data_IF_186490057134
#
_entry.id   IF_186490057134
#
_cell.length_a   1.000
_cell.length_b   1.000
_cell.length_c   1.000
_cell.angle_alpha   90.00
_cell.angle_beta   90.00
_cell.angle_gamma   90.00
#
_symmetry.space_group_name_H-M   'P 1'
#
loop_
_entity.id
_entity.type
_entity.pdbx_description
1 polymer ?
#
# COMPACT_ATOMS: atom_id res chain seq x y z
N UNK A 1 67.24 -35.80 36.40
CA UNK A 1 66.82 -34.66 37.12
C UNK A 1 66.99 -33.42 35.93
N UNK A 2 65.56 -32.36 36.14
CA UNK A 2 64.71 -32.21 36.65
C UNK A 2 64.03 -30.82 36.10
N UNK A 3 63.30 -30.36 35.34
CA UNK A 3 62.69 -29.26 35.64
C UNK A 3 63.67 -28.00 35.00
N UNK A 4 62.96 -27.14 34.33
CA UNK A 4 61.55 -26.49 33.99
C UNK A 4 60.92 -26.06 32.97
N UNK A 5 59.23 -26.40 32.65
CA UNK A 5 59.32 -25.47 31.54
C UNK A 5 58.98 -24.32 31.52
N UNK A 6 59.34 -23.08 31.00
CA UNK A 6 58.87 -21.92 30.86
C UNK A 6 57.52 -21.16 30.00
N UNK A 7 56.90 -20.69 30.86
CA UNK A 7 55.49 -20.42 30.31
C UNK A 7 55.40 -19.23 29.17
N UNK A 8 55.02 -18.76 28.44
CA UNK A 8 54.63 -17.75 27.81
C UNK A 8 53.76 -17.12 28.35
N UNK A 9 53.80 -15.48 28.65
CA UNK A 9 52.86 -14.37 29.22
C UNK A 9 51.46 -14.66 28.45
N UNK A 10 50.26 -15.02 29.74
CA UNK A 10 48.80 -14.49 29.12
C UNK A 10 48.35 -13.15 29.21
N UNK A 11 48.04 -12.69 27.41
CA UNK A 11 47.80 -11.01 27.25
C UNK A 11 47.09 -10.40 28.12
N UNK A 12 46.80 -9.89 28.76
CA UNK A 12 45.93 -8.58 29.73
C UNK A 12 44.61 -7.86 28.82
N UNK A 13 45.31 -8.40 27.51
CA UNK A 13 44.43 -7.11 26.42
C UNK A 13 43.03 -7.66 26.33
N UNK A 14 42.53 -8.62 26.39
CA UNK A 14 41.10 -9.41 26.47
C UNK A 14 40.14 -8.61 26.98
N UNK A 15 39.80 -8.36 28.35
CA UNK A 15 38.70 -7.79 28.78
C UNK A 15 38.25 -6.46 28.33
N UNK A 16 38.74 -5.53 28.14
CA UNK A 16 38.59 -4.36 27.62
C UNK A 16 37.63 -3.95 26.63
N UNK A 17 38.38 -4.99 25.82
CA UNK A 17 37.67 -4.82 23.92
C UNK A 17 36.16 -5.49 23.99
N UNK A 18 36.22 -6.63 24.68
CA UNK A 18 34.77 -7.61 24.76
C UNK A 18 34.14 -6.74 25.27
N UNK A 19 34.15 -6.11 26.35
CA UNK A 19 33.16 -5.08 27.09
C UNK A 19 32.94 -3.97 26.25
N UNK A 20 33.57 -3.67 25.51
CA UNK A 20 33.19 -2.21 24.30
C UNK A 20 32.74 -2.76 23.68
N UNK A 21 32.63 -3.97 22.67
CA UNK A 21 31.53 -4.37 22.01
C UNK A 21 30.24 -5.06 22.18
N UNK A 22 30.22 -5.52 23.69
CA UNK A 22 29.15 -5.78 24.13
C UNK A 22 27.93 -4.18 24.61
N UNK A 23 28.85 -3.54 24.88
CA UNK A 23 28.30 -2.19 25.34
C UNK A 23 27.65 -1.47 24.30
N UNK A 24 28.39 -1.21 23.36
CA UNK A 24 28.12 -1.05 21.63
C UNK A 24 26.93 -1.65 21.35
N UNK A 25 26.65 -3.15 20.93
CA UNK A 25 25.83 -4.09 21.02
C UNK A 25 24.28 -3.52 21.35
N UNK A 26 24.66 -3.76 23.01
CA UNK A 26 23.17 -3.36 23.64
C UNK A 26 22.83 -1.81 23.36
N UNK A 27 23.55 -0.67 23.34
CA UNK A 27 23.25 0.56 22.54
C UNK A 27 22.33 0.52 21.45
N UNK A 28 23.04 -0.50 20.44
CA UNK A 28 22.71 -0.47 18.39
C UNK A 28 21.30 -1.43 18.85
N UNK A 29 20.96 -2.08 20.18
CA UNK A 29 19.74 -2.86 20.21
C UNK A 29 18.56 -1.96 21.05
N UNK A 30 18.99 -1.62 21.36
CA UNK A 30 18.35 -0.25 22.41
C UNK A 30 17.62 0.37 21.62
N UNK A 31 18.51 1.04 20.48
CA UNK A 31 18.30 2.19 19.73
C UNK A 31 17.41 1.73 18.22
N UNK A 32 17.87 0.30 18.25
CA UNK A 32 16.46 -0.74 16.83
C UNK A 32 15.09 -0.81 17.92
N UNK A 33 14.76 -1.12 19.23
CA UNK A 33 14.03 -1.26 20.06
C UNK A 33 12.71 -0.18 20.56
N UNK A 34 13.63 0.92 19.82
CA UNK A 34 13.17 2.58 20.35
C UNK A 34 12.03 3.19 18.90
N UNK A 35 13.08 2.94 17.83
CA UNK A 35 12.41 3.48 16.39
C UNK A 35 11.28 2.01 15.75
N UNK A 36 10.06 3.39 16.81
CA UNK A 36 8.70 2.69 16.07
C UNK A 36 8.95 3.16 15.23
N UNK A 37 8.73 2.28 14.10
CA UNK A 37 8.52 2.43 12.75
C UNK A 37 6.69 3.24 12.58
N UNK A 38 6.40 4.47 12.95
CA UNK A 38 4.79 4.50 12.13
C UNK A 38 5.31 4.66 10.89
N UNK A 39 4.92 4.06 10.14
CA UNK A 39 4.75 4.04 8.56
C UNK A 39 4.01 5.32 8.00
N UNK A 40 4.89 6.16 7.49
CA UNK A 40 4.28 7.82 6.80
C UNK A 40 3.47 7.33 6.00
N UNK A 41 2.34 7.71 6.46
CA UNK A 41 1.28 7.09 5.85
C UNK A 41 -0.09 6.25 6.32
N UNK A 42 0.01 6.31 7.67
CA UNK A 42 -1.32 5.88 8.64
C UNK A 42 -2.24 6.72 8.33
N UNK A 43 -3.10 6.93 7.74
CA UNK A 43 -4.01 7.25 7.79
C UNK A 43 -5.49 6.91 9.12
N UNK A 44 -5.79 7.49 9.67
CA UNK A 44 -6.79 7.05 10.14
C UNK A 44 -8.18 6.42 10.12
N UNK A 45 -8.18 5.30 10.07
CA UNK A 45 -9.66 4.66 9.55
C UNK A 45 -10.41 4.33 10.83
N UNK A 46 -10.13 4.70 11.97
CA UNK A 46 -10.87 4.75 13.24
C UNK A 46 -11.76 5.67 13.19
N UNK A 47 -13.33 5.60 13.79
CA UNK A 47 -14.15 7.03 14.06
C UNK A 47 -13.42 7.41 14.73
N UNK A 48 -13.79 9.48 15.07
CA UNK A 48 -13.31 10.70 15.91
C UNK A 48 -14.36 10.17 17.15
N UNK A 49 -13.75 10.29 17.79
CA UNK A 49 -14.24 9.86 19.35
C UNK A 49 -15.56 11.31 19.59
N UNK A 50 -16.34 11.38 19.45
CA UNK A 50 -17.41 12.73 20.03
C UNK A 50 -17.56 13.26 18.62
N UNK A 51 -17.19 13.40 17.77
CA UNK A 51 -17.88 13.73 16.45
C UNK A 51 -18.88 13.28 16.46
N UNK A 52 -19.73 14.30 15.83
CA UNK A 52 -21.33 13.72 15.53
C UNK A 52 -21.69 13.98 14.14
N UNK A 53 -22.71 13.71 13.50
CA UNK A 53 -22.94 14.23 11.69
C UNK A 53 -23.39 15.25 11.58
N UNK A 54 -22.76 16.21 10.58
CA UNK A 54 -23.50 17.24 9.71
C UNK A 54 -24.11 17.30 8.81
N UNK A 55 -23.83 16.13 8.06
CA UNK A 55 -24.24 16.48 6.79
C UNK A 55 -23.89 16.69 5.35
N UNK A 56 -24.01 16.19 4.73
CA UNK A 56 -23.35 16.72 3.30
C UNK A 56 -23.46 17.96 2.84
N UNK A 57 -23.95 18.74 3.21
CA UNK A 57 -24.25 20.04 2.48
C UNK A 57 -23.33 21.10 3.54
N UNK A 58 -23.10 20.80 4.95
CA UNK A 58 -22.51 21.75 6.09
C UNK A 58 -20.20 21.37 5.32
N UNK A 59 -20.45 19.72 4.88
CA UNK A 59 -19.43 19.66 4.18
C UNK A 59 -18.40 20.19 2.58
N UNK A 60 -19.89 20.96 2.29
CA UNK A 60 -19.71 21.53 0.45
C UNK A 60 -19.52 23.01 1.19
N UNK A 61 -19.77 23.53 1.96
CA UNK A 61 -19.50 24.93 1.73
C UNK A 61 -18.17 25.29 2.13
N UNK A 62 -17.11 24.50 2.93
CA UNK A 62 -15.58 24.79 3.05
C UNK A 62 -15.13 23.84 1.86
N UNK A 63 -15.59 22.28 1.25
CA UNK A 63 -14.84 21.89 -0.01
C UNK A 63 -15.75 22.32 -0.89
N UNK A 64 -14.70 23.58 -1.32
CA UNK A 64 -15.34 24.06 -2.55
C UNK A 64 -14.83 23.50 -3.79
N UNK A 65 -13.93 23.29 -4.35
CA UNK A 65 -12.90 22.07 -4.79
C UNK A 65 -13.25 20.74 -4.89
N UNK A 66 -14.06 20.55 -3.88
CA UNK A 66 -15.45 18.89 -3.97
C UNK A 66 -16.23 19.59 -4.84
N UNK A 67 -17.07 20.68 -4.98
CA UNK A 67 -17.54 20.88 -6.06
C UNK A 67 -17.27 20.78 -7.42
N UNK A 68 -16.02 20.16 -7.71
CA UNK A 68 -15.55 20.00 -8.82
C UNK A 68 -16.17 18.56 -9.63
N UNK A 69 -16.79 17.93 -8.08
CA UNK A 69 -17.28 16.38 -8.47
C UNK A 69 -18.76 17.00 -8.64
N UNK A 70 -19.70 16.96 -9.46
CA UNK A 70 -20.78 16.89 -10.56
C UNK A 70 -20.78 15.27 -10.58
N UNK A 71 -19.46 14.64 -10.92
CA UNK A 71 -19.09 13.55 -11.25
C UNK A 71 -19.15 12.57 -10.13
N UNK A 72 -18.77 13.02 -8.48
CA UNK A 72 -19.17 11.65 -7.83
C UNK A 72 -20.49 10.85 -7.93
N UNK A 73 -20.23 9.25 -8.25
CA UNK A 73 -21.29 8.68 -8.04
C UNK A 73 -22.29 9.22 -7.24
N UNK A 74 -23.73 9.45 -7.64
CA UNK A 74 -24.49 9.77 -6.84
C UNK A 74 -24.83 9.22 -5.18
N UNK A 75 -24.57 7.92 -5.17
CA UNK A 75 -24.30 6.77 -4.16
C UNK A 75 -22.83 7.20 -2.86
N UNK A 76 -22.09 7.73 -3.93
CA UNK A 76 -21.05 7.85 -2.69
C UNK A 76 -21.43 9.47 -2.04
N UNK A 77 -21.92 10.27 -2.42
CA UNK A 77 -22.69 11.99 -2.28
C UNK A 77 -22.33 12.39 -0.91
N UNK A 78 -22.69 11.09 -0.19
CA UNK A 78 -23.23 10.77 1.42
C UNK A 78 -21.56 11.23 2.22
N UNK A 79 -20.78 12.30 2.55
CA UNK A 79 -19.78 11.78 3.04
C UNK A 79 -19.50 10.94 4.40
N UNK A 80 -20.35 11.49 5.21
CA UNK A 80 -20.19 10.58 6.61
C UNK A 80 -20.46 9.08 6.60
N UNK A 81 -20.98 8.59 5.47
CA UNK A 81 -20.73 7.11 5.08
C UNK A 81 -19.34 6.64 5.37
N UNK A 82 -18.35 7.46 4.67
CA UNK A 82 -17.17 7.14 4.57
C UNK A 82 -16.09 7.45 5.68
N UNK A 83 -16.53 9.05 5.97
CA UNK A 83 -15.45 9.92 7.13
C UNK A 83 -16.17 10.07 7.92
N UNK A 84 -17.07 9.40 8.51
CA UNK A 84 -17.79 9.76 9.99
C UNK A 84 -18.25 10.73 9.77
N UNK A 85 -18.79 11.30 11.50
CA UNK A 85 -19.08 12.35 11.71
C UNK A 85 -17.89 13.48 11.62
N UNK A 86 -18.23 14.34 11.08
CA UNK A 86 -17.44 16.22 10.69
C UNK A 86 -17.95 16.79 11.76
N UNK A 87 -18.19 16.85 12.68
CA UNK A 87 -18.66 17.92 13.61
C UNK A 87 -17.04 18.91 13.96
N UNK A 88 -16.31 17.52 14.92
CA UNK A 88 -14.85 18.02 15.06
C UNK A 88 -14.12 18.64 14.34
N UNK A 89 -14.23 18.26 12.94
CA UNK A 89 -13.39 18.41 11.54
C UNK A 89 -14.13 20.49 11.64
N UNK A 90 -15.14 20.37 11.22
CA UNK A 90 -16.03 21.93 10.91
C UNK A 90 -15.19 22.81 12.14
N UNK A 91 -15.53 22.26 13.56
CA UNK A 91 -15.14 23.41 14.35
C UNK A 91 -13.67 23.64 14.39
N UNK A 92 -12.63 22.64 14.09
CA UNK A 92 -10.87 22.82 14.47
C UNK A 92 -10.56 22.96 12.82
N UNK A 93 -10.62 22.61 11.74
CA UNK A 93 -10.30 22.65 10.24
C UNK A 93 -9.26 21.50 9.82
N UNK A 94 -8.96 20.48 11.37
CA UNK A 94 -8.11 20.12 11.47
C UNK A 94 -7.84 18.72 10.68
N UNK A 95 -7.12 18.39 9.59
CA UNK A 95 -7.58 16.92 9.42
C UNK A 95 -7.19 15.98 9.73
N UNK A 96 -6.78 16.13 10.82
CA UNK A 96 -6.76 15.00 11.97
C UNK A 96 -8.20 14.77 12.56
N UNK A 97 -8.77 15.71 12.30
CA UNK A 97 -10.24 15.21 13.55
C UNK A 97 -11.31 14.84 12.59
N UNK A 98 -10.55 14.36 11.11
CA UNK A 98 -11.95 13.45 10.18
C UNK A 98 -11.29 12.25 9.45
N UNK A 99 -11.65 11.16 9.32
CA UNK A 99 -10.80 10.44 9.47
C UNK A 99 -11.12 9.62 7.78
N UNK A 100 -10.28 8.65 7.33
CA UNK A 100 -9.76 8.18 6.16
C UNK A 100 -11.18 6.80 6.09
N UNK A 101 -11.52 6.72 4.95
CA UNK A 101 -12.56 5.14 5.03
C UNK A 101 -11.51 4.53 4.92
N UNK A 102 -11.25 3.32 5.68
CA UNK A 102 -10.75 1.82 5.10
C UNK A 102 -11.40 0.72 4.30
N UNK A 103 -10.37 0.05 3.89
CA UNK A 103 -11.75 -1.29 2.90
C UNK A 103 -12.61 -1.56 3.82
N UNK A 104 -12.72 -2.19 4.83
CA UNK A 104 -14.41 -1.88 5.28
C UNK A 104 -15.42 -1.35 4.95
N UNK A 105 -15.09 -0.38 4.68
CA UNK A 105 -16.44 0.85 4.53
C UNK A 105 -16.34 0.74 3.21
N UNK A 106 -15.76 0.39 2.17
CA UNK A 106 -15.85 0.29 0.79
C UNK A 106 -16.37 -1.47 0.68
N UNK A 107 -15.99 -1.94 1.34
CA UNK A 107 -16.53 -3.63 1.53
C UNK A 107 -18.13 -3.74 1.80
N UNK A 108 -18.64 -2.73 2.67
CA UNK A 108 -19.67 -2.45 2.93
C UNK A 108 -20.90 -2.36 1.99
N UNK A 109 -20.80 -2.33 0.79
CA UNK A 109 -21.12 -1.44 -0.63
C UNK A 109 -20.83 -2.85 -1.29
N UNK A 110 -19.69 -2.47 -1.89
CA UNK A 110 -18.70 -3.54 -2.36
C UNK A 110 -18.73 -5.13 -2.31
N UNK A 111 -19.88 -5.96 -2.43
CA UNK A 111 -19.62 -6.86 -1.58
C UNK A 111 -19.24 -7.93 -2.33
N UNK A 112 -17.42 -8.91 -2.10
CA UNK A 112 -17.29 -9.96 -3.10
C UNK A 112 -18.22 -11.42 -3.39
N UNK A 113 -17.99 -11.35 -4.32
CA UNK A 113 -19.18 -12.74 -5.09
C UNK A 113 -19.90 -11.55 -5.74
N UNK A 114 -21.26 -10.83 -4.92
CA UNK A 114 -22.28 -10.06 -5.78
C UNK A 114 -21.85 -8.54 -6.75
N UNK A 115 -20.83 -8.12 -6.30
CA UNK A 115 -20.80 -6.84 -7.11
C UNK A 115 -19.84 -6.87 -7.56
N UNK A 116 -18.47 -7.44 -7.35
CA UNK A 116 -17.26 -7.42 -7.44
C UNK A 116 -16.81 -8.95 -7.31
N UNK A 117 -15.53 -9.46 -8.43
CA UNK A 117 -14.63 -10.70 -8.17
C UNK A 117 -13.66 -10.58 -7.34
N UNK A 118 -13.96 -10.06 -6.26
CA UNK A 118 -12.74 -9.70 -5.28
C UNK A 118 -12.62 -10.60 -4.27
N UNK A 119 -11.46 -11.28 -4.45
CA UNK A 119 -11.16 -12.10 -2.71
C UNK A 119 -9.77 -11.14 -2.12
N UNK A 120 -10.36 -9.86 -2.05
CA UNK A 120 -9.42 -8.91 -1.50
C UNK A 120 -9.03 -9.10 -0.06
N UNK A 121 -9.63 -9.97 1.21
CA UNK A 121 -9.28 -10.21 2.67
C UNK A 121 -7.95 -11.35 2.18
N UNK A 122 -7.67 -11.73 1.20
CA UNK A 122 -6.96 -12.75 1.34
C UNK A 122 -5.49 -12.82 0.12
N UNK A 123 -5.72 -11.24 -0.51
CA UNK A 123 -4.71 -11.31 -1.98
C UNK A 123 -3.10 -10.15 -0.83
N UNK A 124 -2.52 -9.80 -1.30
CA UNK A 124 -0.82 -9.58 -0.96
C UNK A 124 -1.08 -8.12 -0.80
N UNK A 125 -1.92 -7.46 -1.41
CA UNK A 125 -1.96 -6.06 -1.33
C UNK A 125 -2.90 -5.76 -0.25
N UNK A 126 -3.65 -6.66 0.31
CA UNK A 126 -4.42 -6.52 1.54
C UNK A 126 -3.74 -7.06 2.84
N UNK A 127 -2.91 -7.87 2.79
CA UNK A 127 -1.84 -8.58 3.80
C UNK A 127 -0.75 -7.13 3.57
N UNK A 128 -0.20 -6.30 2.74
CA UNK A 128 0.55 -5.49 3.02
C UNK A 128 -0.32 -3.81 3.37
N UNK A 129 -1.31 -4.21 3.78
CA UNK A 129 -2.01 -3.49 4.72
C UNK A 129 -2.75 -2.23 3.77
N UNK A 130 -2.23 -2.01 2.57
CA UNK A 130 -3.05 -1.02 1.68
C UNK A 130 -4.85 -0.99 1.87
N UNK A 131 -5.27 0.21 1.35
CA UNK A 131 -6.55 -0.11 1.35
C UNK A 131 -7.07 0.30 -0.21
N UNK A 132 -8.06 0.10 -0.16
CA UNK A 132 -8.71 0.69 -1.96
C UNK A 132 -8.75 2.24 -2.55
N UNK A 133 -8.68 2.87 -1.37
CA UNK A 133 -8.18 4.41 -2.06
C UNK A 133 -6.68 4.60 -1.83
N UNK A 134 -5.66 3.74 -1.79
CA UNK A 134 -4.46 3.05 -2.12
C UNK A 134 -4.39 3.60 -3.81
N UNK A 135 -5.01 2.85 -4.40
CA UNK A 135 -5.01 2.57 -5.78
C UNK A 135 -6.16 3.55 -6.29
N UNK A 136 -7.37 3.47 -5.92
CA UNK A 136 -8.85 3.57 -6.23
C UNK A 136 -8.73 5.47 -6.27
N UNK A 137 -9.40 6.33 -6.60
CA UNK A 137 -9.83 7.31 -6.92
C UNK A 137 -11.23 7.62 -6.49
N UNK A 138 -11.74 7.50 -5.38
CA UNK A 138 -13.41 7.46 -4.88
C UNK A 138 -14.26 9.20 -5.42
N UNK A 139 -13.28 9.86 -5.00
CA UNK A 139 -13.66 11.34 -5.46
C UNK A 139 -13.98 11.72 -7.15
N UNK A 140 -13.55 10.38 -7.87
CA UNK A 140 -13.83 10.68 -9.70
C UNK A 140 -14.68 10.67 -9.96
N UNK A 141 -15.45 11.25 -10.91
CA UNK A 141 -16.73 10.52 -11.37
C UNK A 141 -16.61 9.05 -12.13
N UNK A 142 -15.34 9.15 -12.36
CA UNK A 142 -14.76 8.07 -13.79
C UNK A 142 -15.01 6.90 -13.16
N UNK A 143 -15.88 5.93 -13.49
CA UNK A 143 -16.08 4.37 -13.25
C UNK A 143 -14.16 3.28 -12.96
N UNK A 144 -14.26 3.43 -11.71
CA UNK A 144 -13.11 2.53 -11.73
C UNK A 144 -11.97 3.46 -12.06
N UNK A 145 -12.03 4.66 -11.65
CA UNK A 145 -10.46 5.60 -11.38
C UNK A 145 -9.60 4.94 -10.92
N UNK A 146 -8.54 5.35 -11.28
CA UNK A 146 -7.48 4.75 -10.37
C UNK A 146 -6.47 6.50 -10.00
N UNK A 147 -5.87 6.18 -8.89
CA UNK A 147 -5.25 8.18 -8.48
C UNK A 147 -4.37 8.21 -9.20
N UNK A 148 -3.94 9.48 -9.52
CA UNK A 148 -3.18 9.90 -10.53
C UNK A 148 -1.75 9.66 -9.90
N UNK A 149 -1.08 8.59 -10.58
CA UNK A 149 0.61 8.48 -10.51
C UNK A 149 1.10 9.57 -11.29
N UNK A 150 2.49 9.84 -11.11
CA UNK A 150 3.88 10.37 -11.03
C UNK A 150 3.47 9.63 -12.27
N UNK A 151 3.99 10.50 -13.63
CA UNK A 151 4.29 10.02 -15.21
C UNK A 151 5.48 9.28 -15.28
N UNK A 152 5.64 7.73 -15.52
CA UNK A 152 6.40 7.15 -15.79
C UNK A 152 7.61 7.11 -16.36
N UNK A 153 9.03 6.86 -16.75
CA UNK A 153 9.72 7.00 -17.26
C UNK A 153 9.13 6.11 -19.14
N UNK A 154 8.12 5.37 -19.15
CA UNK A 154 7.55 4.93 -20.02
C UNK A 154 6.28 5.28 -20.90
N UNK A 155 6.64 6.28 -21.51
CA UNK A 155 4.96 7.39 -22.05
C UNK A 155 3.99 5.99 -22.81
N UNK A 156 4.10 4.94 -23.06
CA UNK A 156 3.48 4.30 -23.50
C UNK A 156 2.84 3.31 -22.79
N UNK A 157 2.75 3.35 -21.66
CA UNK A 157 2.54 2.51 -20.56
C UNK A 157 0.94 3.00 -20.39
N UNK A 158 -0.29 1.82 -19.76
CA UNK A 158 -1.29 2.63 -19.11
C UNK A 158 -1.29 2.82 -17.58
N UNK A 159 -2.41 3.47 -17.55
CA UNK A 159 -2.71 4.10 -16.42
C UNK A 159 -2.46 3.43 -14.89
N UNK A 160 -2.89 2.37 -15.35
CA UNK A 160 -2.52 1.44 -14.08
C UNK A 160 -1.63 0.37 -14.09
N UNK A 161 -0.43 -0.27 -15.36
CA UNK A 161 0.46 -0.48 -15.00
C UNK A 161 1.41 0.41 -14.63
N UNK A 162 1.21 2.36 -14.89
CA UNK A 162 1.84 3.33 -14.10
C UNK A 162 2.03 3.45 -12.34
N UNK A 163 0.73 3.35 -12.42
CA UNK A 163 0.45 3.04 -10.58
C UNK A 163 1.29 1.74 -9.90
N UNK A 164 1.09 1.20 -10.79
CA UNK A 164 1.67 -0.72 -10.09
C UNK A 164 3.30 -0.27 -9.90
N UNK A 165 4.39 0.13 -10.92
CA UNK A 165 5.54 0.16 -10.62
C UNK A 165 5.79 1.37 -9.62
N UNK A 166 4.79 2.77 -8.98
CA UNK A 166 5.57 3.51 -8.29
C UNK A 166 6.11 2.66 -6.92
N UNK A 167 4.99 1.53 -6.69
CA UNK A 167 5.48 0.13 -5.24
C UNK A 167 6.46 -0.69 -6.04
N UNK A 168 6.24 -1.16 -7.23
CA UNK A 168 6.81 -1.75 -7.94
C UNK A 168 7.76 -1.72 -8.75
N UNK A 169 9.05 -0.66 -8.04
CA UNK A 169 9.84 -0.24 -8.80
C UNK A 169 10.77 -1.15 -9.39
N UNK A 170 11.23 -2.05 -8.97
CA UNK A 170 11.83 -3.19 -9.28
C UNK A 170 11.66 -4.10 -10.72
N UNK A 171 10.16 -4.39 -10.70
CA UNK A 171 9.75 -5.18 -12.14
C UNK A 171 9.55 -3.73 -13.09
N UNK A 172 9.36 -2.08 -12.12
CA UNK A 172 9.64 -1.29 -13.49
C UNK A 172 10.74 -0.88 -14.22
N UNK A 173 12.25 -1.52 -13.24
CA UNK A 173 13.18 -1.73 -13.79
C UNK A 173 13.56 -3.08 -14.88
N UNK A 174 13.23 -3.78 -14.49
CA UNK A 174 12.74 -5.03 -15.45
C UNK A 174 12.23 -5.01 -16.75
N UNK A 175 11.47 -4.26 -16.92
CA UNK A 175 10.66 -3.87 -17.93
C UNK A 175 11.94 -2.66 -18.93
N UNK A 176 12.92 -2.84 -18.63
CA UNK A 176 14.14 -2.29 -19.57
C UNK A 176 15.05 -3.40 -19.90
N UNK A 177 15.13 -4.50 -19.45
CA UNK A 177 15.79 -5.40 -20.51
C UNK A 177 15.71 -5.63 -21.53
N UNK A 178 16.16 -6.60 -22.22
CA UNK A 178 15.94 -6.49 -23.59
C UNK A 178 14.93 -7.97 -23.82
N UNK A 179 15.16 -8.45 -23.08
CA UNK A 179 13.52 -9.38 -23.16
C UNK A 179 12.55 -9.18 -21.56
N UNK A 180 11.05 -8.62 -22.27
CA UNK A 180 10.28 -8.87 -21.23
C UNK A 180 9.13 -8.95 -21.97
N UNK A 181 8.25 -7.94 -21.22
CA UNK A 181 6.21 -8.57 -22.15
C UNK A 181 6.10 -6.76 -22.35
N UNK A 182 5.44 -7.05 -23.43
CA UNK A 182 5.77 -5.11 -23.86
C UNK A 182 4.41 -4.33 -23.57
N UNK A 183 4.64 -4.62 -21.59
CA UNK A 183 4.13 -3.34 -20.65
C UNK A 183 4.39 -1.98 -20.83
N UNK A 184 5.85 -2.10 -21.21
CA UNK A 184 6.41 -0.27 -21.01
C UNK A 184 5.70 0.30 -22.02
N UNK A 185 5.72 -0.53 -23.55
CA UNK A 185 5.44 -0.46 -24.98
C UNK A 185 4.14 -0.16 -24.92
N UNK A 186 3.37 0.00 -24.22
CA UNK A 186 1.60 -0.58 -23.74
C UNK A 186 1.16 -1.55 -24.92
N UNK A 187 1.62 -2.58 -25.10
CA UNK A 187 1.44 -3.58 -25.70
C UNK A 187 0.38 -5.07 -25.13
N UNK A 188 0.99 -4.48 -23.56
CA UNK A 188 0.17 -5.13 -22.69
C UNK A 188 0.00 -4.40 -21.41
N UNK A 189 -1.12 -4.98 -20.33
CA UNK A 189 -1.17 -4.02 -18.75
C UNK A 189 -0.64 -5.17 -18.09
N UNK A 190 -0.82 -4.74 -16.60
CA UNK A 190 0.15 -5.78 -15.32
C UNK A 190 -0.91 -6.81 -15.27
N UNK A 191 -2.51 -5.94 -15.43
CA UNK A 191 -4.13 -6.40 -15.21
C UNK A 191 -3.85 -8.00 -16.26
N UNK A 192 -3.40 -7.72 -17.53
CA UNK A 192 -3.47 -8.45 -18.06
C UNK A 192 -3.11 -10.33 -17.74
N UNK A 193 -2.44 -10.19 -16.70
CA UNK A 193 -1.62 -11.07 -16.20
C UNK A 193 -2.20 -11.33 -14.55
N UNK A 194 -2.49 -10.33 -13.81
CA UNK A 194 -2.57 -10.35 -12.76
C UNK A 194 -3.98 -9.27 -11.73
N UNK A 195 -4.26 -10.12 -11.04
CA UNK A 195 -5.67 -9.44 -10.24
C UNK A 195 -5.13 -9.13 -9.37
N UNK A 196 -5.00 -7.44 -8.81
CA UNK A 196 -4.67 -6.77 -7.74
C UNK A 196 -5.68 -6.81 -6.31
N UNK A 197 -6.61 -7.40 -6.87
CA UNK A 197 -7.69 -7.92 -5.46
C UNK A 197 -7.94 -9.28 -5.06
N UNK A 198 -7.04 -9.97 -6.13
CA UNK A 198 -7.46 -11.48 -5.15
C UNK A 198 -5.64 -12.19 -4.79
N UNK A 199 -5.86 -13.37 -4.16
CA UNK A 199 -4.55 -14.19 -3.95
C UNK A 199 -4.17 -14.47 -5.05
N UNK A 200 -2.97 -14.06 -5.09
CA UNK A 200 -2.17 -14.43 -6.70
C UNK A 200 -1.76 -16.05 -6.56
N UNK A 201 -2.21 -17.27 -5.61
CA UNK A 201 -2.39 -18.33 -5.16
C UNK A 201 -3.69 -19.27 -5.67
N UNK A 202 -4.62 -17.95 -5.69
CA UNK A 202 -5.72 -18.90 -6.19
C UNK A 202 -6.06 -18.05 -7.61
N UNK A 203 -5.25 -18.87 -8.68
CA UNK A 203 -5.20 -18.56 -9.73
C UNK A 203 -6.44 -19.73 -10.37
N UNK A 204 -7.51 -19.54 -11.17
CA UNK A 204 -8.15 -20.45 -11.83
C UNK A 204 -7.49 -20.60 -13.13
N UNK A 205 -6.68 -22.17 -12.76
CA UNK A 205 -5.98 -22.44 -14.04
C UNK A 205 -4.40 -23.02 -13.38
N UNK A 206 -4.21 -22.30 -12.43
CA UNK A 206 -2.56 -21.93 -12.31
C UNK A 206 -2.05 -21.59 -13.25
N UNK A 207 -0.27 -21.10 -12.82
CA UNK A 207 0.72 -20.08 -13.63
C UNK A 207 0.59 -20.56 -15.26
N UNK A 208 0.43 -21.78 -15.59
CA UNK A 208 0.83 -22.00 -16.93
C UNK A 208 0.04 -21.83 -17.79
N UNK A 209 -1.33 -21.58 -17.33
CA UNK A 209 -2.92 -21.54 -17.76
C UNK A 209 -3.00 -20.05 -18.21
N UNK A 210 -2.26 -18.95 -17.24
CA UNK A 210 -1.84 -17.50 -17.81
C UNK A 210 -1.31 -17.33 -18.98
N UNK A 211 -0.18 -17.66 -19.20
CA UNK A 211 0.60 -18.18 -20.30
C UNK A 211 0.09 -18.32 -21.60
N UNK A 212 -0.78 -19.45 -21.53
CA UNK A 212 -1.08 -20.10 -22.38
C UNK A 212 -2.17 -19.31 -23.04
N UNK A 213 -2.99 -18.33 -22.58
CA UNK A 213 -4.18 -17.71 -22.90
C UNK A 213 -3.50 -16.67 -23.64
N UNK A 214 -1.97 -16.50 -23.98
CA UNK A 214 -1.46 -15.66 -25.61
C UNK A 214 -0.60 -16.84 -26.16
N UNK A 215 0.37 -17.78 -25.30
CA UNK A 215 0.95 -18.52 -25.99
C UNK A 215 0.30 -20.09 -25.97
N UNK A 216 -0.42 -19.85 -27.64
CA UNK A 216 -1.25 -21.36 -27.38
C UNK A 216 -0.52 -22.63 -27.88
N UNK A 217 0.44 -21.93 -28.61
CA UNK A 217 1.43 -22.77 -29.39
C UNK A 217 2.44 -23.66 -28.26
N UNK A 218 2.67 -23.19 -26.88
CA UNK A 218 3.10 -24.07 -25.75
C UNK A 218 2.62 -25.35 -24.98
N UNK A 219 0.90 -25.39 -25.75
CA UNK A 219 0.31 -26.66 -24.89
C UNK A 219 0.26 -27.77 -25.60
#
# INVERSE_FOLDING_TARGET
MSHDCNEPGRSRWLPTKLSLLVALALVLGVACATVVWTPVGSRRTEPIVGAFPEGAEECRVCHEDVHGQDAMPIYHADCESCHGGGSLHSESEAIADIRHPGSRDCLACHTPGRDTHLQWGLGGHSEAGLICSDCHDPHNGRRLSLREFKRSGFPDMDAASQLCIECHSNVGAELRYPSHHPVAEGGMTCTSCHDPHEDPRVIAGGANQRCAGCHQDLM
#
